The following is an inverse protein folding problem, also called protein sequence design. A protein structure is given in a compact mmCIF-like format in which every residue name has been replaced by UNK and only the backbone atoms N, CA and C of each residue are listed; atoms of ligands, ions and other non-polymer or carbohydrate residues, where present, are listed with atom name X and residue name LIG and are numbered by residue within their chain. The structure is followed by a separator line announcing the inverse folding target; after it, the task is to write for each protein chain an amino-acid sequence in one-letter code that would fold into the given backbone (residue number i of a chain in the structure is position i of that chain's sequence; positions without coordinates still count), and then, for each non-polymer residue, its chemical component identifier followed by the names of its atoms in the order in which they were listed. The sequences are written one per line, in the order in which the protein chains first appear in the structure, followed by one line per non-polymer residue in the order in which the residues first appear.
data_IF_797599664329
#
_entry.id   IF_797599664329
#
_cell.length_a   1.000
_cell.length_b   1.000
_cell.length_c   1.000
_cell.angle_alpha   90.00
_cell.angle_beta   90.00
_cell.angle_gamma   90.00
#
_symmetry.space_group_name_H-M   'P 1'
#
loop_
_entity.id
_entity.type
_entity.pdbx_description
1 polymer ?
#
# COMPACT_ATOMS: atom_id res chain seq x y z
N UNK A 1 38.01 52.21 10.38
CA UNK A 1 36.93 51.68 10.75
C UNK A 1 37.20 51.22 12.22
N UNK A 2 36.49 51.96 13.95
CA UNK A 2 36.63 51.35 14.88
C UNK A 2 36.14 50.39 14.97
N UNK A 3 37.42 49.56 15.91
CA UNK A 3 36.63 47.74 16.17
C UNK A 3 35.05 48.03 16.65
N UNK A 4 34.78 48.41 16.97
CA UNK A 4 33.14 48.65 17.89
C UNK A 4 32.33 48.80 17.13
N UNK A 5 32.03 49.54 15.96
CA UNK A 5 32.00 49.48 14.63
C UNK A 5 31.74 48.44 14.12
N UNK A 6 32.58 47.70 13.91
CA UNK A 6 32.69 46.11 13.31
C UNK A 6 31.96 45.30 13.63
N UNK A 7 32.55 45.07 15.48
CA UNK A 7 31.66 44.46 16.38
C UNK A 7 30.02 44.58 16.18
N UNK A 8 29.73 45.77 16.14
CA UNK A 8 28.12 45.88 15.49
C UNK A 8 27.53 45.73 14.61
N UNK A 9 27.94 45.69 13.53
CA UNK A 9 27.99 45.56 12.39
C UNK A 9 27.99 44.09 12.20
N UNK A 10 28.70 43.24 12.51
CA UNK A 10 28.19 41.36 12.70
C UNK A 10 27.50 41.33 13.80
N UNK A 11 27.05 41.74 14.72
CA UNK A 11 25.51 41.38 15.60
C UNK A 11 24.74 41.81 14.97
N UNK A 12 24.53 42.75 13.96
CA UNK A 12 23.29 42.95 13.26
C UNK A 12 23.21 42.07 12.51
N UNK A 13 24.16 41.23 12.06
CA UNK A 13 24.03 40.37 10.04
C UNK A 13 23.38 39.08 11.23
N UNK A 14 24.20 38.69 12.60
CA UNK A 14 23.96 37.64 12.92
C UNK A 14 22.34 37.45 13.47
N UNK A 15 21.44 38.61 13.69
CA UNK A 15 20.29 39.05 14.16
C UNK A 15 19.58 38.79 12.76
N UNK A 16 19.70 39.45 11.77
CA UNK A 16 19.30 39.08 10.76
C UNK A 16 19.10 37.21 10.01
N UNK A 17 19.98 36.82 10.33
CA UNK A 17 20.42 35.35 9.74
C UNK A 17 19.32 34.71 10.72
N UNK A 18 19.48 35.17 12.03
CA UNK A 18 18.36 34.08 12.37
C UNK A 18 16.90 34.50 12.61
N UNK A 19 16.65 35.47 12.03
CA UNK A 19 15.13 36.58 12.00
C UNK A 19 14.45 35.23 10.85
N UNK A 20 15.63 35.60 9.53
CA UNK A 20 15.20 34.95 8.38
C UNK A 20 15.28 32.91 9.00
N UNK A 21 16.22 32.54 9.54
CA UNK A 21 16.05 31.50 9.66
C UNK A 21 14.97 31.05 10.05
N UNK A 22 14.42 31.66 11.27
CA UNK A 22 12.97 31.73 11.91
C UNK A 22 12.06 31.40 11.18
N UNK A 23 11.51 32.55 10.39
CA UNK A 23 10.63 33.23 9.61
C UNK A 23 10.39 31.70 8.71
N UNK A 24 11.59 31.37 7.63
CA UNK A 24 12.04 29.89 7.37
C UNK A 24 11.21 28.41 7.95
N UNK A 25 11.87 28.68 8.80
CA UNK A 25 10.86 27.52 9.96
C UNK A 25 9.93 27.97 9.99
N UNK A 26 8.87 28.88 10.41
CA UNK A 26 8.04 29.23 10.60
C UNK A 26 6.79 29.16 9.43
N UNK A 27 7.65 29.06 7.96
CA UNK A 27 6.85 28.68 6.97
C UNK A 27 6.99 27.68 6.43
N UNK A 28 8.00 26.67 6.92
CA UNK A 28 7.89 25.65 6.97
C UNK A 28 7.13 24.53 7.53
N UNK A 29 7.16 25.17 8.80
CA UNK A 29 5.98 24.39 10.19
C UNK A 29 3.98 24.90 9.22
N UNK A 30 4.40 25.72 8.76
CA UNK A 30 2.82 26.06 8.54
C UNK A 30 2.69 25.72 7.30
N UNK A 31 3.70 25.36 6.18
CA UNK A 31 3.31 24.46 4.51
C UNK A 31 3.14 23.12 5.16
N UNK A 32 3.44 22.56 6.25
CA UNK A 32 3.19 21.41 6.86
C UNK A 32 2.04 21.13 7.73
N UNK A 33 1.60 22.40 7.97
CA UNK A 33 0.07 22.25 8.84
C UNK A 33 -1.44 22.91 8.23
N UNK A 34 -1.11 23.34 6.70
CA UNK A 34 -1.89 23.36 5.93
C UNK A 34 -1.84 21.85 5.45
N UNK A 35 -3.06 21.02 5.70
CA UNK A 35 -3.52 20.15 5.21
C UNK A 35 -3.65 20.31 3.86
N UNK A 36 -2.93 20.03 2.98
CA UNK A 36 -2.61 19.44 1.28
C UNK A 36 -4.22 18.15 1.54
N UNK A 37 -5.75 19.47 1.52
CA UNK A 37 -6.55 18.81 1.22
C UNK A 37 -6.10 18.50 -0.57
N UNK A 38 -5.26 17.23 -0.59
CA UNK A 38 -5.69 16.35 -1.61
C UNK A 38 -7.23 16.66 -1.99
N UNK A 39 -8.00 17.26 -2.56
CA UNK A 39 -8.88 17.30 -4.14
C UNK A 39 -8.57 15.42 -4.26
N UNK A 40 -8.77 15.00 -3.23
CA UNK A 40 -9.52 13.23 -4.00
C UNK A 40 -10.69 13.32 -4.81
N UNK A 41 -10.32 13.76 -6.07
CA UNK A 41 -11.67 13.49 -6.72
C UNK A 41 -12.53 13.04 -5.97
N UNK A 42 -13.42 13.21 -5.12
CA UNK A 42 -14.87 12.56 -4.36
C UNK A 42 -15.95 11.82 -5.98
N UNK A 43 -15.03 11.22 -6.94
CA UNK A 43 -15.84 10.86 -7.99
C UNK A 43 -15.29 9.10 -8.54
N UNK A 44 -13.98 8.96 -7.42
CA UNK A 44 -13.62 7.75 -7.41
C UNK A 44 -14.64 7.45 -6.17
N UNK A 45 -16.16 6.91 -6.41
CA UNK A 45 -17.15 5.90 -5.75
C UNK A 45 -16.74 4.76 -5.92
N UNK A 46 -16.02 4.78 -4.72
CA UNK A 46 -15.60 3.34 -4.65
C UNK A 46 -17.54 2.56 -4.26
N UNK A 47 -17.92 2.57 -5.14
CA UNK A 47 -19.46 2.17 -5.37
C UNK A 47 -18.87 0.75 -5.28
N UNK A 48 -19.92 -0.44 -3.95
CA UNK A 48 -19.66 -1.58 -4.48
C UNK A 48 -19.25 -1.97 -5.66
N UNK A 49 -17.48 -2.48 -5.58
CA UNK A 49 -16.73 -3.35 -6.53
C UNK A 49 -18.10 -4.44 -6.31
N UNK A 50 -18.32 -4.75 -7.23
CA UNK A 50 -19.08 -5.82 -8.24
C UNK A 50 -18.99 -7.24 -7.26
N UNK A 51 -19.38 -8.14 -6.41
CA UNK A 51 -18.76 -9.57 -5.99
C UNK A 51 -17.91 -10.27 -7.01
N UNK A 52 -16.69 -11.20 -6.99
CA UNK A 52 -16.15 -11.64 -7.51
C UNK A 52 -16.64 -12.70 -8.13
N UNK A 53 -17.70 -12.81 -7.63
CA UNK A 53 -18.77 -14.09 -8.32
C UNK A 53 -19.86 -13.20 -9.27
N UNK A 54 -20.12 -12.10 -9.51
CA UNK A 54 -21.15 -11.31 -10.44
C UNK A 54 -19.98 -10.72 -11.54
N UNK A 55 -18.62 -10.85 -11.59
CA UNK A 55 -17.82 -10.43 -12.75
C UNK A 55 -17.77 -11.42 -13.82
N UNK A 56 -18.38 -10.70 -15.03
CA UNK A 56 -17.92 -11.36 -16.43
C UNK A 56 -17.23 -12.38 -16.54
N UNK A 57 -17.21 -14.26 -16.98
CA UNK A 57 -16.52 -14.83 -17.37
C UNK A 57 -15.16 -14.29 -17.75
N UNK A 58 -15.62 -13.67 -18.85
CA UNK A 58 -14.80 -13.15 -19.88
C UNK A 58 -14.00 -11.40 -19.11
N UNK A 59 -14.08 -11.18 -18.29
CA UNK A 59 -13.29 -10.39 -17.17
C UNK A 59 -12.17 -9.41 -18.62
N UNK A 60 -12.65 -8.83 -19.32
CA UNK A 60 -11.40 -8.63 -20.61
C UNK A 60 -10.51 -7.24 -19.97
N UNK A 61 -9.39 -7.28 -20.35
CA UNK A 61 -7.83 -5.91 -19.77
C UNK A 61 -8.72 -4.67 -19.59
N UNK A 62 -9.65 -4.40 -20.96
CA UNK A 62 -9.48 -3.06 -20.62
C UNK A 62 -11.26 -3.17 -19.89
N UNK A 63 -11.78 -3.67 -19.74
CA UNK A 63 -12.44 -3.35 -18.19
C UNK A 63 -12.27 -3.55 -17.12
N UNK A 64 -11.07 -4.69 -16.77
CA UNK A 64 -10.88 -4.37 -15.75
C UNK A 64 -10.03 -3.17 -15.40
N UNK A 65 -9.28 -2.67 -16.14
CA UNK A 65 -8.60 -1.22 -16.03
C UNK A 65 -9.63 0.09 -15.72
N UNK A 66 -10.37 0.02 -16.54
CA UNK A 66 -11.54 1.08 -16.35
C UNK A 66 -12.14 1.06 -15.09
N UNK A 67 -12.29 -0.05 -14.65
CA UNK A 67 -12.99 -0.34 -13.57
C UNK A 67 -11.90 0.07 -12.25
N UNK A 68 -10.53 0.27 -12.57
CA UNK A 68 -9.62 0.62 -11.72
C UNK A 68 -9.19 -0.65 -10.70
N UNK A 69 -9.05 -1.47 -11.18
CA UNK A 69 -8.04 -3.22 -10.96
C UNK A 69 -6.88 -2.68 -11.47
N UNK A 70 -5.91 -2.82 -10.36
CA UNK A 70 -4.35 -3.24 -10.76
C UNK A 70 -4.08 -4.53 -11.68
N UNK A 71 -4.00 -4.13 -12.70
CA UNK A 71 -3.91 -5.66 -13.60
C UNK A 71 -2.61 -5.64 -14.13
N UNK A 72 -2.36 -7.13 -13.70
CA UNK A 72 -0.81 -7.62 -14.30
C UNK A 72 -1.12 -8.44 -15.52
N UNK A 73 -0.03 -8.53 -16.79
CA UNK A 73 0.19 -8.90 -17.58
C UNK A 73 1.46 -9.49 -17.91
N UNK A 74 1.73 -10.37 -18.41
CA UNK A 74 2.99 -10.89 -19.14
C UNK A 74 3.88 -9.60 -19.67
N UNK A 75 3.20 -8.43 -19.90
CA UNK A 75 4.15 -7.62 -21.12
C UNK A 75 4.26 -6.06 -19.50
N UNK A 76 2.94 -5.64 -19.00
CA UNK A 76 2.61 -4.72 -17.87
C UNK A 76 1.69 -4.70 -17.16
N UNK A 77 1.91 -4.04 -16.35
CA UNK A 77 1.56 -3.75 -15.15
C UNK A 77 0.68 -2.16 -15.23
N UNK A 78 -0.45 -2.16 -15.30
CA UNK A 78 -1.74 -0.95 -15.42
C UNK A 78 -1.92 -0.72 -13.96
N UNK A 79 -2.64 0.82 -13.85
CA UNK A 79 -2.85 1.27 -12.37
C UNK A 79 -1.79 0.88 -11.31
N UNK A 80 -0.40 0.70 -11.43
CA UNK A 80 0.59 0.59 -10.50
C UNK A 80 0.50 1.46 -9.27
N UNK A 81 0.01 2.79 -9.56
CA UNK A 81 -0.05 3.51 -8.25
C UNK A 81 -1.00 3.40 -7.61
N UNK A 82 -2.03 2.60 -7.65
CA UNK A 82 -3.55 2.02 -6.73
C UNK A 82 -2.60 0.72 -6.07
N UNK A 83 -1.82 0.09 -6.73
CA UNK A 83 -0.85 -0.71 -5.56
C UNK A 83 0.23 -0.80 -4.62
N UNK A 84 0.52 0.80 -5.23
CA UNK A 84 1.69 1.06 -4.70
C UNK A 84 1.27 1.97 -3.33
N UNK A 85 -0.29 3.26 -4.00
CA UNK A 85 -1.13 3.05 -2.45
C UNK A 85 -1.24 2.17 -1.38
N UNK A 86 -1.64 1.49 -1.66
CA UNK A 86 -2.37 0.11 -0.98
C UNK A 86 -1.44 -0.41 -0.32
N UNK A 87 -0.16 -0.76 -1.01
CA UNK A 87 1.01 -0.91 0.27
C UNK A 87 1.70 0.29 1.31
N UNK A 88 1.60 1.22 0.90
CA UNK A 88 1.82 2.20 1.57
C UNK A 88 0.87 2.76 2.46
N UNK A 89 -0.81 2.24 2.21
CA UNK A 89 -1.58 2.73 3.11
C UNK A 89 -1.37 1.48 4.48
N UNK A 90 -1.29 -0.06 4.03
CA UNK A 90 -1.62 -1.34 4.77
C UNK A 90 -0.29 -1.92 5.11
N UNK A 91 0.65 -1.48 4.77
CA UNK A 91 1.91 -2.40 4.50
C UNK A 91 2.44 -2.29 5.97
N UNK A 92 3.50 -3.07 5.76
CA UNK A 92 4.19 -3.53 7.47
C UNK A 92 5.37 -2.63 7.56
N UNK A 93 6.02 -1.79 6.97
CA UNK A 93 6.64 -0.95 7.41
C UNK A 93 5.84 0.48 7.56
N UNK A 94 4.11 0.85 7.12
CA UNK A 94 3.70 2.10 7.82
C UNK A 94 3.62 2.48 8.68
N UNK A 95 3.89 3.79 9.21
CA UNK A 95 4.08 3.99 10.60
C UNK A 95 2.45 4.07 11.07
N UNK A 96 1.14 4.50 10.05
CA UNK A 96 0.26 4.40 10.40
C UNK A 96 -0.78 4.45 9.23
N UNK A 97 -1.15 2.91 9.49
CA UNK A 97 -1.93 2.07 8.68
C UNK A 97 -3.50 2.72 8.18
N UNK A 98 -4.08 2.82 7.13
CA UNK A 98 -5.35 2.89 7.20
C UNK A 98 -5.85 2.41 6.19
N UNK A 99 -6.95 2.22 6.50
CA UNK A 99 -8.29 0.86 6.31
C UNK A 99 -8.38 1.69 3.86
N UNK A 100 -7.67 0.74 3.44
CA UNK A 100 -8.31 0.06 2.14
C UNK A 100 -8.27 -0.99 1.53
N UNK A 101 -8.71 -1.01 0.42
CA UNK A 101 -8.75 -2.10 -0.72
C UNK A 101 -8.32 -1.58 -2.19
N UNK A 102 -7.97 -3.05 -2.58
CA UNK A 102 -7.41 -3.45 -4.07
C UNK A 102 -8.21 -4.51 -4.62
N UNK A 103 -8.06 -4.67 -6.04
CA UNK A 103 -8.66 -5.29 -6.91
C UNK A 103 -7.32 -5.76 -7.47
N UNK A 104 -6.92 -6.86 -7.94
CA UNK A 104 -5.79 -7.51 -8.67
C UNK A 104 -5.90 -8.40 -10.17
N UNK A 105 -6.11 -8.03 -11.11
CA UNK A 105 -6.34 -8.52 -12.02
C UNK A 105 -4.96 -9.35 -12.78
N UNK A 106 -4.86 -10.66 -12.53
CA UNK A 106 -3.62 -11.03 -13.00
C UNK A 106 -3.94 -11.95 -14.76
N UNK A 107 -3.53 -11.67 -15.70
CA UNK A 107 -3.75 -12.90 -16.91
C UNK A 107 -2.72 -13.69 -16.97
N UNK A 108 -2.71 -14.94 -17.03
CA UNK A 108 -1.62 -15.99 -17.01
C UNK A 108 -1.22 -15.71 -18.55
N UNK A 109 -0.22 -16.54 -18.90
CA UNK A 109 0.50 -16.93 -20.01
C UNK A 109 -0.54 -17.02 -21.23
N UNK A 110 -1.40 -18.00 -21.19
CA UNK A 110 -2.79 -18.75 -21.90
C UNK A 110 -3.76 -17.60 -22.09
N UNK A 111 -3.36 -16.86 -20.91
CA UNK A 111 -4.73 -15.14 -21.34
C UNK A 111 -5.29 -15.50 -20.33
N UNK A 112 -5.21 -16.31 -19.23
CA UNK A 112 -6.95 -17.09 -18.24
C UNK A 112 -6.58 -16.07 -17.30
N UNK A 113 -7.57 -16.03 -16.63
CA UNK A 113 -7.97 -14.64 -15.38
C UNK A 113 -7.84 -14.98 -13.72
N UNK A 114 -6.75 -14.41 -13.18
CA UNK A 114 -6.94 -15.05 -11.80
C UNK A 114 -7.00 -13.65 -11.28
N UNK A 115 -8.07 -13.62 -10.16
CA UNK A 115 -8.89 -11.67 -9.38
C UNK A 115 -8.29 -12.10 -8.10
N UNK A 116 -7.84 -10.92 -7.40
CA UNK A 116 -7.29 -11.47 -5.89
C UNK A 116 -7.91 -9.84 -5.48
N UNK A 117 -8.98 -10.16 -4.54
CA UNK A 117 -9.27 -8.89 -3.57
C UNK A 117 -8.73 -8.77 -2.12
N UNK A 118 -8.02 -8.11 -2.04
CA UNK A 118 -7.23 -7.37 -1.10
C UNK A 118 -7.80 -6.47 -0.03
N UNK A 119 -8.43 -6.20 1.24
CA UNK A 119 -9.34 -5.72 2.12
C UNK A 119 -8.35 -5.79 3.21
N UNK A 120 -8.31 -4.27 3.71
CA UNK A 120 -7.67 -4.04 5.48
C UNK A 120 -7.99 -3.33 5.81
N UNK A 121 -8.91 -4.03 6.97
CA UNK A 121 -9.63 -3.20 8.00
C UNK A 121 -9.24 -2.83 9.43
N UNK A 122 -9.85 -2.04 9.85
CA UNK A 122 -9.79 -1.44 11.36
C UNK A 122 -10.73 -1.84 12.32
N UNK A 123 -10.81 -2.78 12.99
CA UNK A 123 -12.22 -3.17 14.07
C UNK A 123 -12.35 -2.54 14.90
N UNK A 124 -13.39 -2.65 15.21
CA UNK A 124 -13.92 -2.06 16.61
C UNK A 124 -13.72 -2.28 17.71
N UNK A 125 -12.80 -3.73 17.96
CA UNK A 125 -12.40 -4.42 18.72
C UNK A 125 -10.97 -3.66 19.47
N UNK A 126 -10.82 -3.24 20.40
CA UNK A 126 -9.08 -3.24 21.06
C UNK A 126 -8.43 -3.93 21.73
N UNK A 127 -7.31 -4.24 22.00
CA UNK A 127 -6.84 -5.33 23.01
C UNK A 127 -5.70 -4.09 23.35
N UNK A 128 -4.52 -4.37 24.30
CA UNK A 128 -3.72 -3.39 25.07
C UNK A 128 -2.62 -3.90 24.48
N UNK A 129 -1.57 -3.14 23.79
CA UNK A 129 -0.21 -3.14 23.61
C UNK A 129 0.90 -2.18 24.38
N UNK A 130 1.82 -2.96 25.07
CA UNK A 130 2.49 -2.10 26.52
C UNK A 130 1.35 -1.01 27.16
N UNK A 131 -0.23 -1.65 27.39
CA UNK A 131 -0.89 -1.06 28.50
C UNK A 131 -1.47 0.52 27.74
N UNK A 132 -1.33 0.24 26.38
CA UNK A 132 -2.37 1.21 25.87
C UNK A 132 -3.09 0.57 24.58
N UNK A 133 -4.45 1.03 24.71
CA UNK A 133 -5.63 0.48 24.16
C UNK A 133 -5.25 0.72 22.52
N UNK A 134 -5.19 -0.29 21.33
CA UNK A 134 -5.29 -0.74 20.40
C UNK A 134 -5.86 -1.42 19.54
N UNK A 135 -6.40 -0.98 18.33
CA UNK A 135 -8.00 -1.22 17.50
C UNK A 135 -7.32 -2.80 16.91
N UNK A 136 -7.86 -3.68 16.95
CA UNK A 136 -7.61 -5.03 16.22
C UNK A 136 -8.05 -4.57 14.43
N UNK A 137 -6.61 -5.01 13.87
CA UNK A 137 -7.13 -5.19 12.34
C UNK A 137 -6.85 -6.42 11.59
N UNK A 138 -7.30 -6.49 10.36
CA UNK A 138 -7.69 -7.47 9.81
C UNK A 138 -7.34 -7.67 8.40
N UNK A 139 -6.81 -8.31 7.35
CA UNK A 139 -6.61 -8.50 6.33
C UNK A 139 -8.05 -9.97 5.81
N UNK A 140 -8.60 -9.10 4.80
CA UNK A 140 -9.62 -10.06 3.91
C UNK A 140 -9.09 -10.58 2.42
N UNK A 141 -8.56 -11.66 2.20
CA UNK A 141 -8.25 -12.32 0.91
C UNK A 141 -9.01 -12.76 0.36
N UNK A 142 -9.94 -12.83 -1.29
CA UNK A 142 -10.82 -13.19 -1.57
C UNK A 142 -9.42 -13.84 -2.97
N UNK A 143 -9.66 -14.47 -3.36
CA UNK A 143 -9.20 -15.03 -4.25
C UNK A 143 -10.02 -16.21 -5.52
N UNK A 144 -10.37 -15.49 -6.84
CA UNK A 144 -11.28 -16.44 -7.90
C UNK A 144 -10.27 -16.77 -8.66
N UNK A 145 -9.55 -18.11 -8.79
CA UNK A 145 -9.51 -19.22 -9.75
C UNK A 145 -10.15 -19.87 -10.86
N UNK A 146 -11.37 -19.47 -10.75
CA UNK A 146 -12.58 -20.48 -11.59
C UNK A 146 -12.58 -19.62 -13.02
N UNK A 147 -11.83 -18.88 -13.65
CA UNK A 147 -11.25 -18.12 -14.73
C UNK A 147 -10.23 -19.47 -15.42
N UNK A 148 -9.29 -19.73 -14.58
CA UNK A 148 -8.12 -20.41 -15.20
C UNK A 148 -8.75 -21.76 -15.47
N UNK A 149 -8.76 -22.02 -16.91
CA UNK A 149 -8.83 -23.27 -17.09
C UNK A 149 -8.21 -24.65 -17.64
N UNK A 150 -6.64 -23.58 -17.19
CA UNK A 150 -5.51 -24.55 -17.12
C UNK A 150 -5.32 -24.90 -15.93
N UNK A 151 -6.08 -24.57 -14.37
CA UNK A 151 -6.16 -25.48 -13.17
C UNK A 151 -6.38 -26.03 -12.89
N UNK A 152 -6.04 -27.32 -11.90
CA UNK A 152 -6.73 -28.58 -12.31
C UNK A 152 -7.67 -27.91 -11.45
N UNK A 153 -9.40 -29.07 -11.87
CA UNK A 153 -10.89 -28.63 -11.14
C UNK A 153 -11.03 -28.58 -9.66
N UNK A 154 -10.12 -29.26 -9.18
CA UNK A 154 -10.25 -28.84 -7.77
C UNK A 154 -9.57 -26.96 -7.24
N UNK A 155 -8.78 -26.43 -7.86
CA UNK A 155 -8.07 -25.07 -7.63
C UNK A 155 -9.23 -23.84 -8.48
N UNK A 156 -10.23 -24.57 -9.36
CA UNK A 156 -11.19 -23.59 -9.67
C UNK A 156 -12.20 -23.07 -9.02
N UNK A 157 -12.23 -22.46 -7.84
CA UNK A 157 -12.56 -22.22 -6.91
C UNK A 157 -12.58 -20.73 -6.51
N UNK A 158 -13.52 -20.29 -5.76
CA UNK A 158 -13.17 -19.25 -5.26
C UNK A 158 -12.78 -19.37 -3.93
N UNK A 159 -11.52 -18.48 -3.30
CA UNK A 159 -10.93 -18.83 -1.90
C UNK A 159 -11.12 -17.62 -0.89
N UNK A 160 -11.85 -17.52 0.29
CA UNK A 160 -11.91 -16.58 1.12
C UNK A 160 -11.20 -17.00 2.60
N UNK A 161 -10.11 -15.78 2.85
CA UNK A 161 -10.02 -15.22 4.45
C UNK A 161 -10.16 -14.15 4.86
N UNK A 162 -10.99 -13.97 5.33
CA UNK A 162 -11.79 -12.62 6.22
C UNK A 162 -11.20 -12.63 7.55
N UNK A 163 -10.33 -13.40 8.19
CA UNK A 163 -9.84 -13.10 9.35
C UNK A 163 -8.03 -12.98 9.61
N UNK A 164 -7.32 -12.62 8.76
CA UNK A 164 -5.97 -12.69 9.03
C UNK A 164 -6.10 -11.50 9.95
N UNK A 165 -5.07 -11.75 11.38
CA UNK A 165 -4.66 -10.93 11.73
C UNK A 165 -3.28 -9.70 11.51
N UNK A 166 -4.13 -8.37 11.08
CA UNK A 166 -2.99 -7.38 10.78
C UNK A 166 -2.14 -6.69 11.89
N UNK A 167 -2.55 -7.31 13.29
CA UNK A 167 -1.35 -6.93 13.88
C UNK A 167 0.29 -7.63 13.95
N UNK A 168 -0.03 -8.95 13.02
CA UNK A 168 1.03 -10.00 13.19
C UNK A 168 1.47 -10.30 11.68
N UNK A 169 0.30 -9.94 10.75
CA UNK A 169 0.77 -9.99 9.53
C UNK A 169 0.90 -7.99 9.13
N UNK A 170 1.30 -8.35 7.65
CA UNK A 170 1.28 -7.38 6.82
C UNK A 170 1.75 -7.31 5.64
N UNK A 171 1.40 -6.27 4.52
CA UNK A 171 2.04 -6.30 3.22
C UNK A 171 3.04 -6.22 2.93
N UNK A 172 4.13 -6.52 2.33
CA UNK A 172 5.42 -6.67 1.99
C UNK A 172 5.73 -7.24 0.75
N UNK A 173 7.01 -6.71 0.24
CA UNK A 173 7.52 -6.75 -0.95
C UNK A 173 8.66 -7.64 -0.86
N UNK A 174 9.14 -8.26 -1.49
CA UNK A 174 10.10 -8.90 -1.99
C UNK A 174 10.82 -9.05 -3.58
N UNK A 175 11.56 -8.86 -3.61
CA UNK A 175 12.36 -8.85 -4.74
C UNK A 175 13.63 -10.19 -4.94
N UNK A 176 13.12 -10.75 -6.28
CA UNK A 176 14.01 -11.12 -6.51
C UNK A 176 14.72 -11.48 -8.39
N UNK A 177 15.58 -11.07 -8.22
CA UNK A 177 16.16 -10.73 -9.57
C UNK A 177 15.14 -9.80 -10.34
N UNK A 178 14.60 -9.52 -11.58
CA UNK A 178 13.53 -9.24 -12.38
C UNK A 178 12.28 -8.78 -11.59
N UNK A 179 11.95 -9.97 -11.01
CA UNK A 179 10.92 -10.52 -10.04
C UNK A 179 10.47 -9.46 -8.80
N UNK A 180 9.05 -8.67 -8.88
CA UNK A 180 8.84 -8.19 -7.74
C UNK A 180 7.51 -9.18 -7.04
N UNK A 181 7.17 -9.71 -5.78
CA UNK A 181 6.39 -10.49 -4.77
C UNK A 181 5.78 -9.48 -4.29
N UNK A 182 4.27 -9.58 -3.98
CA UNK A 182 4.00 -9.00 -3.46
C UNK A 182 3.00 -9.69 -2.47
N UNK A 183 3.50 -9.92 -1.07
CA UNK A 183 3.20 -11.08 0.29
C UNK A 183 2.26 -9.95 1.23
N UNK A 184 1.41 -10.95 1.42
CA UNK A 184 0.90 -10.58 3.09
C UNK A 184 1.79 -11.67 4.01
N UNK A 185 2.55 -11.29 4.49
CA UNK A 185 3.62 -11.72 5.31
C UNK A 185 3.44 -12.20 6.76
N UNK A 186 3.44 -12.86 7.50
CA UNK A 186 3.69 -13.47 9.07
C UNK A 186 5.36 -13.08 9.87
N UNK A 187 5.26 -12.31 11.22
CA UNK A 187 6.25 -12.10 11.67
C UNK A 187 6.06 -12.17 12.69
N UNK A 188 7.26 -13.65 13.74
CA UNK A 188 6.79 -13.72 14.59
C UNK A 188 7.28 -12.57 16.29
N UNK A 189 7.69 -11.70 15.56
CA UNK A 189 7.62 -10.57 16.81
C UNK A 189 7.81 -9.42 16.14
N UNK A 190 6.91 -8.41 16.53
CA UNK A 190 6.34 -6.57 16.20
C UNK A 190 8.17 -5.78 15.99
N UNK A 191 9.06 -6.34 16.29
CA UNK A 191 10.32 -5.71 15.78
C UNK A 191 10.93 -5.34 14.41
N UNK A 192 10.23 -5.10 13.52
CA UNK A 192 9.99 -4.92 12.09
C UNK A 192 11.46 -3.76 11.97
N UNK A 193 12.56 -3.83 12.40
CA UNK A 193 13.19 -2.92 11.84
C UNK A 193 14.48 -3.30 11.28
N UNK A 194 14.57 -4.86 11.46
CA UNK A 194 15.83 -5.49 10.88
C UNK A 194 14.99 -6.50 9.41
N UNK A 195 15.44 -6.24 7.93
CA UNK A 195 15.16 -6.85 6.88
C UNK A 195 15.75 -8.32 6.72
N UNK A 196 16.35 -8.54 7.71
CA UNK A 196 17.07 -9.82 7.70
C UNK A 196 16.20 -10.98 8.75
N UNK A 197 15.23 -10.38 9.26
CA UNK A 197 14.11 -11.14 9.68
C UNK A 197 13.14 -11.89 8.33
N UNK A 198 13.49 -13.25 8.04
CA UNK A 198 12.25 -13.74 6.64
C UNK A 198 10.98 -14.38 7.47
N UNK A 199 10.07 -13.93 6.74
CA UNK A 199 8.36 -14.24 7.26
C UNK A 199 8.29 -16.21 7.77
N UNK A 200 7.57 -15.75 8.52
CA UNK A 200 6.98 -17.12 8.89
C UNK A 200 6.59 -18.01 8.30
N UNK A 201 5.54 -17.28 7.57
CA UNK A 201 4.32 -17.74 6.31
C UNK A 201 4.24 -16.50 5.90
N UNK A 202 4.10 -16.86 4.44
CA UNK A 202 3.72 -15.62 3.38
C UNK A 202 2.57 -16.21 2.88
N UNK A 203 1.78 -15.45 2.29
CA UNK A 203 0.57 -15.47 1.18
C UNK A 203 0.50 -14.56 -0.24
N UNK A 204 1.24 -15.03 -0.89
CA UNK A 204 1.32 -14.38 -2.20
C UNK A 204 -0.06 -13.73 -2.83
N UNK A 205 0.23 -12.69 -2.93
CA UNK A 205 -1.09 -11.75 -3.49
C UNK A 205 -0.51 -11.24 -5.08
N UNK A 206 0.34 -11.17 -5.08
CA UNK A 206 0.47 -10.93 -6.99
C UNK A 206 1.81 -10.84 -6.52
N UNK A 207 2.59 -11.33 -8.41
CA UNK A 207 3.69 -10.96 -8.41
C UNK A 207 3.63 -10.26 -10.52
N UNK A 208 5.16 -9.39 -10.05
CA UNK A 208 5.32 -8.81 -11.55
C UNK A 208 6.71 -8.74 -11.74
N UNK A 209 7.38 -8.31 -13.37
CA UNK A 209 8.64 -8.05 -13.77
C UNK A 209 8.56 -6.41 -13.56
N UNK A 210 10.17 -5.90 -12.97
CA UNK A 210 10.56 -4.78 -12.87
C UNK A 210 11.07 -4.36 -14.36
N UNK A 211 10.82 -5.15 -15.54
CA UNK A 211 10.93 -4.37 -16.78
C UNK A 211 9.64 -4.04 -17.25
N UNK A 212 8.32 -3.90 -16.77
CA UNK A 212 6.98 -4.11 -16.94
C UNK A 212 6.38 -2.63 -16.45
N UNK A 213 7.12 -1.96 -15.40
CA UNK A 213 6.40 -0.71 -14.86
C UNK A 213 6.44 0.30 -15.77
N UNK A 214 6.82 0.41 -16.87
CA UNK A 214 6.40 1.46 -17.80
C UNK A 214 4.97 1.24 -18.74
#
# INVERSE_FOLDING_TARGET
MSKRKIIGIAVLVILAIIIVLGVIFFMIDKSNGENVKILVDDSIKNEDTNRLEDLPQDYSLEQAVQDGCVVITYKKVYNKDILDRFIQNTGINSQNRIEDKIRIVQYTVEGDTIITDVEYKIKDETYLLSGEPVNKTTYIVRKDNTRDEFAAESDRIITENDNIPGEIYGITTEENGDMVYVELALYAEINYVDSSIKPYEDIEICAYSKDREE
#
